data_IF_936333072475
#
_entry.id   IF_936333072475
#
_cell.length_a   1.000
_cell.length_b   1.000
_cell.length_c   1.000
_cell.angle_alpha   90.00
_cell.angle_beta   90.00
_cell.angle_gamma   90.00
#
_symmetry.space_group_name_H-M   'P 1'
#
loop_
_entity.id
_entity.type
_entity.pdbx_description
1 polymer ?
#
# COMPACT_ATOMS: atom_id res chain seq x y z
N UNK A 1 1.72 -24.52 -10.16
CA UNK A 1 1.92 -23.84 -8.81
C UNK A 1 3.72 -23.18 -9.19
N UNK A 2 3.61 -21.83 -9.77
CA UNK A 2 5.30 -21.04 -9.63
C UNK A 2 5.05 -19.69 -8.79
N UNK A 3 5.53 -20.36 -7.58
CA UNK A 3 6.01 -18.80 -6.70
C UNK A 3 6.66 -18.51 -7.63
N UNK A 4 6.31 -17.45 -8.03
CA UNK A 4 7.24 -16.03 -8.51
C UNK A 4 7.93 -15.06 -7.43
N UNK A 5 8.66 -15.60 -6.73
CA UNK A 5 9.06 -14.59 -5.43
C UNK A 5 9.56 -13.20 -6.27
N UNK A 6 8.37 -12.06 -5.99
CA UNK A 6 8.98 -10.75 -6.20
C UNK A 6 9.78 -10.34 -5.68
N UNK A 7 11.18 -10.43 -5.68
CA UNK A 7 11.79 -9.25 -4.89
C UNK A 7 11.67 -8.01 -5.39
N UNK A 8 10.91 -7.48 -3.99
CA UNK A 8 10.96 -5.88 -4.39
C UNK A 8 11.94 -4.93 -3.91
N UNK A 9 12.69 -4.76 -4.61
CA UNK A 9 13.40 -3.23 -4.91
C UNK A 9 12.56 -2.61 -4.20
N UNK A 10 13.34 -1.88 -3.15
CA UNK A 10 12.73 -0.57 -2.83
C UNK A 10 12.97 0.40 -3.43
N UNK A 11 11.88 1.19 -4.02
CA UNK A 11 12.47 2.33 -4.41
C UNK A 11 13.11 3.29 -3.56
N UNK A 12 14.26 3.69 -3.37
CA UNK A 12 14.71 4.89 -2.82
C UNK A 12 14.07 5.81 -2.98
N UNK A 13 12.90 6.23 -2.24
CA UNK A 13 12.50 7.82 -2.67
C UNK A 13 13.46 8.77 -1.68
N UNK A 14 14.52 9.68 -2.58
CA UNK A 14 15.09 10.35 -2.42
C UNK A 14 13.91 11.75 -1.94
N UNK A 15 13.93 12.06 -0.98
CA UNK A 15 13.43 12.95 -0.05
C UNK A 15 14.20 14.41 -0.72
N UNK A 16 13.67 14.61 -2.06
CA UNK A 16 14.47 16.42 -2.75
C UNK A 16 13.96 17.14 -1.69
N UNK A 17 14.56 17.78 -0.79
CA UNK A 17 14.56 18.73 -0.19
C UNK A 17 14.81 19.40 1.04
N UNK A 18 16.06 18.23 1.37
CA UNK A 18 16.97 19.57 2.81
C UNK A 18 18.24 20.12 2.40
N UNK A 19 17.88 21.06 1.61
CA UNK A 19 18.64 22.33 1.61
C UNK A 19 19.96 22.39 3.13
N UNK A 20 20.67 21.66 2.89
CA UNK A 20 21.88 21.98 3.57
C UNK A 20 22.72 23.50 3.42
N UNK A 21 22.39 24.35 4.04
CA UNK A 21 23.62 25.57 3.58
C UNK A 21 24.62 25.38 4.16
N UNK A 22 25.91 25.35 3.52
CA UNK A 22 27.00 25.55 3.80
C UNK A 22 27.49 26.44 4.94
N UNK A 23 27.98 26.47 5.75
CA UNK A 23 28.54 27.77 6.43
C UNK A 23 29.77 27.96 6.03
N UNK A 24 30.83 27.64 4.85
CA UNK A 24 32.17 27.94 4.77
C UNK A 24 31.83 28.56 3.21
N UNK A 25 30.65 29.18 2.54
CA UNK A 25 30.41 29.69 1.31
C UNK A 25 30.24 29.12 0.29
N UNK A 26 31.15 27.65 -0.09
CA UNK A 26 31.16 26.98 -1.40
C UNK A 26 29.88 26.46 -1.84
N UNK A 27 29.22 26.55 -3.25
CA UNK A 27 28.37 26.32 -3.73
C UNK A 27 28.59 24.45 -3.88
N UNK A 28 27.28 23.61 -3.23
CA UNK A 28 27.22 22.32 -3.50
C UNK A 28 27.22 21.77 -4.96
N UNK A 29 27.64 20.59 -5.06
CA UNK A 29 28.26 20.56 -6.66
C UNK A 29 26.92 19.35 -6.49
N UNK A 30 25.78 19.45 -6.33
CA UNK A 30 24.69 17.93 -6.31
C UNK A 30 24.91 17.13 -6.76
N UNK A 31 26.60 16.79 -6.30
CA UNK A 31 26.60 15.32 -5.92
C UNK A 31 27.13 14.70 -5.24
N UNK A 32 26.08 13.87 -4.19
CA UNK A 32 25.96 13.73 -2.90
C UNK A 32 27.35 12.69 -2.35
N UNK A 33 27.69 12.33 -3.08
CA UNK A 33 29.68 11.84 -2.92
C UNK A 33 30.37 13.04 -2.70
N UNK A 34 30.12 13.93 -3.42
CA UNK A 34 31.43 15.04 -3.71
C UNK A 34 30.81 15.75 -2.25
N UNK A 35 29.69 16.28 -1.74
CA UNK A 35 29.08 16.99 -1.19
C UNK A 35 29.41 16.35 0.20
N UNK A 36 29.22 15.19 0.56
CA UNK A 36 29.54 14.63 1.80
C UNK A 36 31.02 13.95 1.88
N UNK A 37 31.51 13.85 0.74
CA UNK A 37 32.95 13.21 1.24
C UNK A 37 34.06 14.07 0.46
N UNK A 38 34.14 15.41 0.28
CA UNK A 38 34.86 16.30 -0.38
C UNK A 38 35.62 16.67 1.04
N UNK A 39 36.85 15.87 0.77
CA UNK A 39 38.14 15.92 1.45
C UNK A 39 38.48 17.58 1.74
N UNK A 40 38.38 18.58 2.65
CA UNK A 40 38.94 19.46 2.61
C UNK A 40 40.49 19.69 2.38
N UNK A 41 40.40 20.04 1.53
CA UNK A 41 42.36 20.41 1.91
C UNK A 41 42.96 20.77 2.89
N UNK A 42 44.03 19.85 3.34
CA UNK A 42 44.28 20.28 4.33
C UNK A 42 44.56 21.46 4.68
N UNK A 43 44.62 22.18 6.30
CA UNK A 43 45.22 23.02 6.50
C UNK A 43 46.92 23.16 6.77
N UNK A 44 47.71 23.83 6.59
CA UNK A 44 49.47 24.06 6.73
C UNK A 44 49.30 23.39 7.70
N UNK A 45 50.72 22.91 7.93
CA UNK A 45 50.79 21.83 9.09
C UNK A 45 51.18 22.60 10.71
N UNK A 46 51.04 23.86 10.66
CA UNK A 46 51.15 24.79 12.21
C UNK A 46 50.39 24.20 13.28
N UNK A 47 49.07 23.67 12.79
CA UNK A 47 48.36 24.10 13.76
C UNK A 47 47.16 22.29 13.69
N UNK A 48 47.70 21.11 13.78
CA UNK A 48 47.17 20.05 13.87
C UNK A 48 46.62 19.65 15.26
N UNK A 49 45.33 20.41 15.67
CA UNK A 49 44.99 19.77 16.86
C UNK A 49 44.64 18.63 16.49
N UNK A 50 44.78 17.58 17.33
CA UNK A 50 44.51 15.81 17.62
C UNK A 50 42.94 15.96 18.10
N UNK A 51 42.54 17.07 18.77
CA UNK A 51 40.89 16.72 18.79
C UNK A 51 40.07 16.85 17.74
N UNK A 52 40.51 17.84 16.63
CA UNK A 52 39.93 17.85 15.04
C UNK A 52 39.75 16.42 14.69
N UNK A 53 40.61 15.43 14.69
CA UNK A 53 40.86 14.18 14.44
C UNK A 53 39.74 13.06 15.02
N UNK A 54 39.97 13.51 16.28
CA UNK A 54 38.82 12.94 17.28
C UNK A 54 37.40 12.82 17.05
N UNK A 55 36.77 14.25 17.07
CA UNK A 55 35.81 14.35 16.62
C UNK A 55 35.61 13.93 14.99
N UNK A 56 36.02 13.99 14.04
CA UNK A 56 35.91 13.43 12.47
C UNK A 56 35.62 12.13 12.42
N UNK A 57 36.41 11.04 13.58
CA UNK A 57 36.32 9.63 14.01
C UNK A 57 34.88 8.76 14.46
N UNK A 58 34.40 10.23 15.63
CA UNK A 58 33.28 9.93 16.19
C UNK A 58 32.33 10.07 15.27
N UNK A 59 31.96 11.30 14.54
CA UNK A 59 30.94 11.51 13.59
C UNK A 59 30.97 10.11 12.83
N UNK A 60 31.87 9.48 12.18
CA UNK A 60 32.15 8.34 11.41
C UNK A 60 31.22 7.30 12.26
N UNK A 61 31.91 6.67 13.21
CA UNK A 61 31.57 5.41 13.90
C UNK A 61 29.71 5.78 13.86
N UNK A 62 29.30 7.20 14.40
CA UNK A 62 27.71 7.16 14.63
C UNK A 62 27.06 7.26 13.66
N UNK A 63 27.49 7.62 12.78
CA UNK A 63 27.11 7.19 11.15
C UNK A 63 27.17 6.16 10.77
N UNK A 64 28.14 4.89 10.60
CA UNK A 64 28.12 3.86 10.34
C UNK A 64 27.11 3.26 11.33
N UNK A 65 27.02 3.15 12.34
CA UNK A 65 25.64 2.13 13.42
C UNK A 65 24.48 3.13 12.76
N UNK A 66 24.15 4.43 12.63
CA UNK A 66 22.62 4.56 12.30
C UNK A 66 22.45 4.06 10.75
N UNK A 67 23.80 3.87 9.87
CA UNK A 67 23.41 3.28 8.26
C UNK A 67 23.31 2.05 8.27
N UNK A 68 23.36 1.71 8.92
CA UNK A 68 23.34 -0.42 9.37
C UNK A 68 22.07 -1.03 9.99
N UNK A 69 21.72 0.35 10.95
CA UNK A 69 19.92 -0.29 10.97
C UNK A 69 19.44 0.63 10.40
N UNK A 70 19.29 1.44 9.78
CA UNK A 70 18.61 2.06 8.68
C UNK A 70 18.43 0.96 7.07
N UNK A 71 19.88 0.12 7.12
CA UNK A 71 19.22 -0.88 6.00
C UNK A 71 18.78 -1.97 7.01
N UNK A 72 19.39 -2.66 8.03
CA UNK A 72 18.44 -3.93 8.74
C UNK A 72 18.35 -3.70 10.32
N UNK A 73 17.47 -3.12 10.89
CA UNK A 73 17.01 -3.07 12.06
C UNK A 73 17.58 -4.12 13.09
N UNK A 74 18.73 -3.56 13.73
CA UNK A 74 19.45 -3.70 15.09
C UNK A 74 21.00 -4.08 14.57
N UNK A 75 21.35 -3.48 13.59
CA UNK A 75 22.28 -4.54 12.30
C UNK A 75 23.60 -3.16 13.14
N UNK A 76 23.13 -2.00 13.31
CA UNK A 76 23.72 -1.05 14.42
C UNK A 76 24.03 -0.72 15.76
N UNK A 77 22.80 -1.46 16.47
CA UNK A 77 22.82 -2.30 17.45
C UNK A 77 24.00 -3.11 18.19
N UNK A 78 23.62 -3.99 16.91
CA UNK A 78 25.15 -5.37 16.83
C UNK A 78 26.47 -4.65 17.28
N UNK A 79 26.94 -3.73 16.14
CA UNK A 79 27.91 -2.99 15.89
C UNK A 79 28.35 -2.21 17.16
N UNK A 80 27.58 -1.46 17.70
CA UNK A 80 27.92 -1.07 19.15
C UNK A 80 27.89 -2.14 20.41
N UNK A 81 27.88 -3.70 19.98
CA UNK A 81 27.79 -4.96 20.77
C UNK A 81 26.83 -4.52 22.10
N UNK A 82 25.21 -4.41 21.24
CA UNK A 82 24.52 -3.82 22.18
C UNK A 82 23.79 -5.18 21.26
N UNK A 83 23.53 -6.55 21.81
CA UNK A 83 23.04 -7.67 21.17
C UNK A 83 21.66 -7.51 21.84
N UNK A 84 21.15 -6.86 23.21
CA UNK A 84 19.89 -7.10 23.40
C UNK A 84 19.00 -5.99 22.72
N UNK A 85 19.56 -5.28 22.48
CA UNK A 85 18.42 -3.77 21.50
C UNK A 85 18.48 -4.49 19.72
N UNK A 86 19.38 -4.81 19.79
CA UNK A 86 20.15 -5.58 18.26
C UNK A 86 18.93 -6.67 17.97
N UNK A 87 18.52 -7.81 18.97
CA UNK A 87 17.38 -8.95 19.00
C UNK A 87 16.67 -8.35 19.02
N UNK A 88 16.03 -6.96 20.03
CA UNK A 88 14.51 -6.30 20.15
C UNK A 88 14.29 -5.72 18.77
N UNK A 89 14.81 -5.04 18.12
CA UNK A 89 14.45 -4.21 16.70
C UNK A 89 14.73 -5.52 15.34
N UNK A 90 15.70 -6.13 15.72
CA UNK A 90 15.41 -7.55 14.67
C UNK A 90 14.02 -8.37 14.64
N UNK A 91 13.62 -8.27 16.02
CA UNK A 91 12.11 -9.34 16.70
C UNK A 91 11.35 -8.19 15.80
N UNK A 92 11.30 -7.00 15.83
CA UNK A 92 10.22 -6.56 15.48
C UNK A 92 9.97 -5.97 13.88
N UNK A 93 11.24 -6.51 13.36
CA UNK A 93 11.31 -6.67 12.02
C UNK A 93 10.95 -7.69 11.38
N UNK A 94 10.90 -8.70 12.24
CA UNK A 94 10.52 -10.21 11.85
C UNK A 94 9.21 -10.43 11.55
N UNK A 95 8.77 -9.61 12.73
CA UNK A 95 7.07 -9.88 13.30
C UNK A 95 6.43 -8.70 12.36
N UNK A 96 7.11 -7.56 11.88
CA UNK A 96 5.93 -6.55 11.20
C UNK A 96 5.97 -7.67 9.81
N UNK A 97 7.02 -8.27 8.87
CA UNK A 97 7.09 -8.90 8.02
C UNK A 97 6.10 -10.12 7.83
N UNK A 98 6.45 -10.89 8.80
CA UNK A 98 5.29 -11.56 9.13
C UNK A 98 3.80 -11.44 9.32
N UNK A 99 4.16 -10.54 10.07
CA UNK A 99 2.33 -9.79 9.92
C UNK A 99 1.67 -9.58 8.69
N UNK A 100 2.38 -8.81 7.89
CA UNK A 100 2.11 -8.49 6.58
C UNK A 100 2.21 -9.48 5.83
N UNK A 101 2.58 -10.61 5.49
CA UNK A 101 2.11 -12.07 4.80
C UNK A 101 0.73 -12.71 5.25
N UNK A 102 0.89 -12.98 6.60
CA UNK A 102 -0.03 -13.71 7.40
C UNK A 102 -1.95 -13.02 6.79
N UNK A 103 -1.90 -11.48 7.13
CA UNK A 103 -2.66 -10.80 6.68
C UNK A 103 -3.13 -10.30 5.14
N UNK A 104 -1.85 -9.87 4.51
CA UNK A 104 -2.29 -10.62 3.33
C UNK A 104 -2.56 -11.40 2.41
N UNK A 105 -2.36 -12.83 3.19
CA UNK A 105 -2.91 -13.96 3.22
C UNK A 105 -4.83 -14.38 2.74
N UNK A 106 -4.86 -13.46 4.27
CA UNK A 106 -6.40 -13.74 4.70
C UNK A 106 -6.71 -12.58 3.72
N UNK A 107 -6.43 -11.60 3.47
CA UNK A 107 -7.65 -10.32 2.45
C UNK A 107 -7.49 -11.28 1.14
N UNK A 108 -6.09 -11.72 0.50
CA UNK A 108 -6.64 -12.54 -0.22
C UNK A 108 -7.47 -13.75 -0.33
N UNK A 109 -7.52 -14.70 0.30
CA UNK A 109 -8.37 -15.92 0.30
C UNK A 109 -10.05 -15.11 1.14
N UNK A 110 -10.05 -13.73 1.70
CA UNK A 110 -11.68 -13.21 1.69
C UNK A 110 -11.73 -12.54 0.22
N UNK A 111 -11.05 -12.62 -0.12
CA UNK A 111 -11.01 -11.33 -1.99
C UNK A 111 -11.66 -12.52 -2.73
N UNK A 112 -11.40 -13.84 -2.62
CA UNK A 112 -11.47 -15.18 -3.36
C UNK A 112 -13.24 -15.06 -2.56
N UNK A 113 -13.44 -15.38 -1.35
CA UNK A 113 -14.54 -16.09 -0.71
C UNK A 113 -16.22 -14.59 -1.70
N UNK A 114 -15.48 -13.12 -1.09
CA UNK A 114 -16.31 -12.73 -1.69
C UNK A 114 -16.84 -12.67 -2.73
N UNK A 115 -15.84 -12.93 -4.26
CA UNK A 115 -16.16 -12.71 -5.57
C UNK A 115 -16.53 -13.97 -5.79
N UNK A 116 -16.36 -15.28 -5.57
CA UNK A 116 -17.53 -16.48 -5.38
C UNK A 116 -18.64 -16.52 -4.82
N UNK A 117 -18.57 -15.63 -3.77
CA UNK A 117 -19.99 -15.15 -3.65
C UNK A 117 -20.95 -14.57 -4.52
N UNK A 118 -20.43 -13.71 -5.15
CA UNK A 118 -21.20 -13.42 -6.28
C UNK A 118 -20.87 -13.99 -7.48
N UNK A 119 -20.27 -14.58 -8.17
CA UNK A 119 -20.29 -15.05 -8.98
C UNK A 119 -20.35 -16.59 -9.47
N UNK A 120 -20.64 -17.22 -8.01
CA UNK A 120 -20.11 -18.62 -7.68
C UNK A 120 -19.47 -19.44 -7.32
N UNK A 121 -19.14 -20.90 -7.17
CA UNK A 121 -18.13 -21.45 -6.99
C UNK A 121 -16.72 -21.69 -7.89
N UNK A 122 -17.64 -22.02 -8.97
CA UNK A 122 -16.60 -22.64 -10.45
C UNK A 122 -17.13 -22.19 -11.27
N UNK A 123 -16.34 -21.80 -12.66
CA UNK A 123 -16.85 -22.31 -14.24
C UNK A 123 -17.90 -22.94 -14.43
N UNK A 124 -18.40 -23.97 -13.64
CA UNK A 124 -19.30 -25.15 -14.25
C UNK A 124 -20.79 -24.62 -13.03
N UNK A 125 -20.53 -23.86 -12.11
CA UNK A 125 -21.58 -23.85 -10.85
C UNK A 125 -21.84 -22.59 -11.05
N UNK A 126 -22.09 -21.52 -11.84
CA UNK A 126 -22.26 -20.25 -11.37
C UNK A 126 -23.95 -20.30 -10.97
N UNK A 127 -24.51 -21.39 -10.63
CA UNK A 127 -26.30 -21.39 -9.69
C UNK A 127 -25.92 -21.15 -8.39
N UNK A 128 -24.75 -21.11 -8.06
CA UNK A 128 -24.36 -21.06 -6.78
C UNK A 128 -23.69 -19.09 -6.64
N UNK A 129 -24.24 -18.45 -7.55
CA UNK A 129 -23.91 -16.70 -7.59
C UNK A 129 -24.68 -16.29 -7.27
N UNK A 130 -24.62 -15.35 -6.51
CA UNK A 130 -25.93 -14.86 -5.75
C UNK A 130 -25.88 -13.29 -6.67
N UNK A 131 -24.91 -12.84 -7.73
CA UNK A 131 -24.93 -11.85 -8.59
C UNK A 131 -24.42 -12.22 -9.75
N UNK A 132 -25.55 -11.73 -10.50
CA UNK A 132 -25.11 -11.54 -12.27
C UNK A 132 -25.14 -10.70 -13.18
N UNK A 133 -24.18 -10.33 -13.97
CA UNK A 133 -24.31 -9.72 -15.08
C UNK A 133 -25.45 -10.00 -15.87
N UNK A 134 -25.81 -10.75 -16.49
CA UNK A 134 -26.47 -11.21 -17.52
C UNK A 134 -28.05 -10.76 -16.60
N UNK A 135 -28.43 -10.94 -15.41
CA UNK A 135 -29.63 -11.12 -14.92
C UNK A 135 -29.46 -9.29 -14.84
N UNK A 136 -28.80 -8.46 -14.48
CA UNK A 136 -28.80 -7.16 -14.51
C UNK A 136 -28.73 -6.56 -16.04
N UNK A 137 -28.10 -7.04 -17.07
CA UNK A 137 -28.26 -6.76 -18.49
C UNK A 137 -30.23 -6.70 -18.76
N UNK A 138 -30.16 -7.90 -18.70
CA UNK A 138 -31.76 -8.41 -18.86
C UNK A 138 -33.30 -7.69 -18.34
N UNK A 139 -32.68 -7.54 -16.74
CA UNK A 139 -33.57 -6.48 -15.96
C UNK A 139 -33.55 -4.72 -16.58
N UNK A 140 -32.34 -4.64 -16.89
CA UNK A 140 -32.36 -3.26 -17.99
C UNK A 140 -32.87 -3.26 -19.74
N UNK A 141 -32.79 -4.24 -20.19
CA UNK A 141 -33.52 -4.67 -21.19
C UNK A 141 -35.08 -5.16 -21.55
N UNK A 142 -35.32 -5.07 -20.11
CA UNK A 142 -37.06 -5.91 -20.14
C UNK A 142 -37.97 -4.14 -19.20
N UNK A 143 -37.17 -3.58 -18.45
CA UNK A 143 -37.50 -2.42 -18.63
C UNK A 143 -37.13 -1.23 -19.03
N UNK A 144 -36.34 -1.45 -20.10
CA UNK A 144 -35.86 -0.27 -20.66
C UNK A 144 -36.82 1.43 -20.68
N UNK A 145 -37.91 0.91 -20.94
CA UNK A 145 -38.84 2.38 -21.24
C UNK A 145 -39.60 2.98 -20.29
N UNK A 146 -39.21 2.14 -18.81
CA UNK A 146 -40.15 2.08 -17.74
C UNK A 146 -38.35 3.24 -16.88
N UNK A 147 -37.63 2.46 -17.08
CA UNK A 147 -36.59 3.41 -16.57
C UNK A 147 -35.67 4.71 -17.13
N UNK A 148 -35.93 4.64 -18.69
CA UNK A 148 -36.06 5.73 -19.53
C UNK A 148 -36.88 7.09 -19.10
N UNK A 149 -38.33 6.32 -18.89
CA UNK A 149 -39.07 7.26 -18.31
C UNK A 149 -38.77 8.21 -17.07
N UNK A 150 -38.63 6.99 -15.90
CA UNK A 150 -38.29 8.01 -14.85
C UNK A 150 -37.44 8.33 -14.20
N UNK A 151 -36.03 8.51 -15.37
CA UNK A 151 -34.93 9.37 -15.57
C UNK A 151 -35.25 10.49 -16.53
N UNK A 152 -36.18 10.53 -17.35
CA UNK A 152 -36.58 11.56 -17.94
C UNK A 152 -35.65 11.55 -19.92
N UNK A 153 -34.84 10.17 -20.03
CA UNK A 153 -34.51 10.00 -21.00
C UNK A 153 -35.37 9.96 -22.13
N UNK A 154 -35.14 10.84 -22.97
CA UNK A 154 -35.61 11.56 -24.53
C UNK A 154 -34.68 12.04 -25.78
N UNK A 155 -35.39 11.70 -27.25
CA UNK A 155 -34.41 12.19 -27.95
C UNK A 155 -33.38 10.90 -28.70
N UNK A 156 -32.36 11.56 -28.88
CA UNK A 156 -31.15 11.01 -29.53
C UNK A 156 -30.83 9.67 -28.09
N UNK A 157 -30.66 10.02 -26.71
CA UNK A 157 -30.24 9.05 -25.89
C UNK A 157 -31.34 7.49 -25.88
N UNK A 158 -32.34 8.39 -25.82
CA UNK A 158 -33.58 7.28 -25.70
C UNK A 158 -33.28 6.14 -27.21
N UNK A 159 -33.06 6.78 -28.53
CA UNK A 159 -33.00 5.68 -29.36
C UNK A 159 -31.83 5.24 -29.34
N UNK A 160 -30.21 5.67 -28.67
CA UNK A 160 -29.09 5.05 -28.45
C UNK A 160 -29.58 3.94 -27.61
N UNK A 161 -30.34 4.33 -26.23
CA UNK A 161 -30.61 3.09 -25.35
C UNK A 161 -31.21 1.81 -26.06
N UNK A 162 -32.52 1.77 -26.59
CA UNK A 162 -32.89 1.36 -27.57
C UNK A 162 -32.45 0.43 -28.71
N UNK A 163 -31.46 0.78 -29.22
CA UNK A 163 -30.61 0.47 -29.94
C UNK A 163 -29.52 -0.76 -28.99
N UNK A 164 -29.58 -0.33 -28.54
CA UNK A 164 -28.08 -0.99 -27.71
C UNK A 164 -28.25 -1.85 -26.89
N UNK A 165 -29.87 -1.63 -26.01
CA UNK A 165 -30.14 -2.82 -25.21
C UNK A 165 -31.00 -4.15 -26.29
N UNK A 166 -30.83 -4.28 -27.67
CA UNK A 166 -30.89 -5.30 -28.06
C UNK A 166 -29.52 -6.22 -28.07
N UNK A 167 -28.58 -5.36 -28.05
CA UNK A 167 -26.90 -6.09 -28.46
C UNK A 167 -26.62 -6.35 -26.84
N UNK A 168 -27.28 -5.75 -25.82
CA UNK A 168 -26.39 -6.37 -25.15
C UNK A 168 -26.52 -7.16 -24.39
N UNK A 169 -27.59 -8.14 -24.35
CA UNK A 169 -27.72 -9.70 -24.30
C UNK A 169 -27.03 -10.54 -25.46
N UNK A 170 -26.18 -11.48 -25.51
CA UNK A 170 -25.84 -12.46 -26.53
C UNK A 170 -26.12 -13.61 -25.75
N UNK A 171 -26.25 -14.78 -26.54
CA UNK A 171 -25.97 -16.12 -26.27
C UNK A 171 -24.86 -16.59 -27.00
N UNK A 172 -24.13 -16.76 -26.64
CA UNK A 172 -22.29 -17.66 -26.89
C UNK A 172 -21.95 -19.27 -26.59
N UNK A 173 -23.21 -19.53 -25.83
CA UNK A 173 -23.82 -21.13 -25.64
C UNK A 173 -22.55 -21.45 -24.29
N UNK A 174 -21.90 -20.65 -23.93
CA UNK A 174 -21.34 -20.29 -22.74
C UNK A 174 -21.81 -20.06 -21.16
N UNK A 175 -22.00 -21.23 -20.53
CA UNK A 175 -22.46 -21.33 -19.30
C UNK A 175 -22.16 -19.85 -18.25
N UNK A 176 -21.14 -19.36 -18.59
CA UNK A 176 -21.07 -18.24 -17.59
C UNK A 176 -21.83 -16.79 -17.38
N UNK A 177 -22.83 -16.12 -16.59
CA UNK A 177 -23.25 -15.33 -16.99
C UNK A 177 -22.73 -14.28 -17.79
N UNK A 178 -21.80 -13.58 -17.53
CA UNK A 178 -20.99 -13.02 -17.74
C UNK A 178 -20.31 -12.82 -19.33
N UNK A 179 -20.21 -13.98 -19.36
CA UNK A 179 -20.05 -14.36 -21.15
C UNK A 179 -20.91 -14.12 -21.83
N UNK A 180 -22.35 -13.68 -21.60
CA UNK A 180 -23.48 -13.84 -22.35
C UNK A 180 -24.09 -12.15 -22.14
N UNK A 181 -22.87 -11.09 -22.06
CA UNK A 181 -23.06 -9.98 -21.95
C UNK A 181 -22.08 -9.00 -22.59
N UNK A 182 -22.54 -8.65 -23.77
CA UNK A 182 -21.80 -7.29 -25.23
C UNK A 182 -21.80 -5.99 -23.72
N UNK A 183 -20.46 -5.94 -22.89
CA UNK A 183 -19.83 -4.85 -22.36
C UNK A 183 -20.04 -3.77 -23.24
N UNK A 184 -19.66 -3.59 -24.29
CA UNK A 184 -19.57 -2.07 -25.01
C UNK A 184 -21.21 -1.61 -24.94
N UNK A 185 -22.22 -2.93 -25.23
CA UNK A 185 -23.90 -2.35 -25.31
C UNK A 185 -23.80 -1.88 -24.24
N UNK A 186 -24.23 -2.75 -23.35
CA UNK A 186 -24.31 -2.50 -22.26
C UNK A 186 -23.82 -0.93 -21.07
N UNK A 187 -22.56 -0.66 -21.91
CA UNK A 187 -22.20 0.57 -21.31
C UNK A 187 -22.78 1.95 -22.15
N UNK A 188 -23.01 1.21 -23.61
CA UNK A 188 -23.57 2.23 -24.16
C UNK A 188 -25.49 2.93 -23.51
N UNK A 189 -25.96 1.89 -23.18
CA UNK A 189 -27.66 1.97 -22.35
C UNK A 189 -26.97 2.72 -21.37
N UNK A 190 -26.38 1.92 -20.62
CA UNK A 190 -26.11 2.78 -19.02
C UNK A 190 -25.68 4.32 -19.54
N UNK A 191 -24.72 4.85 -20.07
CA UNK A 191 -23.99 6.40 -20.46
C UNK A 191 -25.40 6.85 -21.30
N UNK A 192 -26.52 6.26 -22.03
CA UNK A 192 -27.47 7.18 -22.78
C UNK A 192 -28.38 7.38 -21.79
N UNK A 193 -29.06 6.23 -20.86
CA UNK A 193 -29.91 6.83 -20.03
C UNK A 193 -29.00 8.07 -18.53
N UNK A 194 -27.72 7.70 -18.23
CA UNK A 194 -27.41 8.76 -17.94
C UNK A 194 -27.83 8.80 -16.11
N UNK A 195 -28.26 9.91 -15.59
CA UNK A 195 -28.83 10.19 -13.74
C UNK A 195 -28.68 8.83 -13.53
N UNK A 196 -29.70 7.93 -14.03
CA UNK A 196 -30.19 6.51 -13.10
C UNK A 196 -29.06 5.55 -13.46
N UNK A 197 -27.97 6.17 -13.83
CA UNK A 197 -26.54 5.14 -14.06
C UNK A 197 -25.41 6.02 -13.59
N UNK A 198 -25.54 6.13 -12.56
CA UNK A 198 -23.78 6.95 -12.24
C UNK A 198 -22.98 6.54 -12.25
N UNK A 199 -22.71 5.15 -12.78
CA UNK A 199 -21.25 4.48 -13.06
C UNK A 199 -21.31 3.23 -14.19
N UNK A 200 -20.55 3.24 -14.84
CA UNK A 200 -20.90 2.18 -15.82
C UNK A 200 -19.93 0.73 -15.55
N UNK A 201 -21.16 -0.18 -15.15
CA UNK A 201 -20.50 -1.43 -15.02
C UNK A 201 -18.91 -2.01 -16.03
N UNK A 202 -17.97 -1.70 -15.52
CA UNK A 202 -16.99 -2.66 -16.11
C UNK A 202 -17.19 -3.97 -16.29
N UNK A 203 -16.59 -4.92 -17.62
CA UNK A 203 -15.88 -6.60 -17.61
C UNK A 203 -15.95 -6.86 -16.25
N UNK A 204 -16.23 -8.03 -16.71
CA UNK A 204 -16.25 -8.91 -15.44
C UNK A 204 -15.10 -9.07 -15.10
N UNK A 205 -14.65 -9.52 -13.82
CA UNK A 205 -13.36 -10.13 -13.60
C UNK A 205 -12.12 -8.61 -12.79
N UNK A 206 -12.46 -7.69 -13.08
CA UNK A 206 -12.10 -6.25 -13.00
C UNK A 206 -11.98 -6.26 -11.27
N UNK A 207 -10.98 -5.65 -10.71
CA UNK A 207 -11.41 -4.96 -8.72
C UNK A 207 -12.39 -3.95 -9.09
N UNK A 208 -12.92 -3.32 -9.94
CA UNK A 208 -13.62 -2.40 -9.97
C UNK A 208 -15.09 -3.04 -10.07
N UNK A 209 -15.39 -4.27 -10.99
CA UNK A 209 -16.33 -4.88 -10.93
C UNK A 209 -17.29 -5.14 -9.92
N UNK A 210 -16.02 -5.94 -8.99
CA UNK A 210 -16.69 -6.43 -7.57
C UNK A 210 -16.79 -4.86 -6.80
N UNK A 211 -15.99 -4.29 -6.88
CA UNK A 211 -16.86 -3.11 -6.41
C UNK A 211 -17.73 -2.32 -6.49
N UNK A 212 -18.37 -2.37 -7.80
CA UNK A 212 -19.17 -1.28 -8.06
C UNK A 212 -20.65 -1.89 -7.32
N UNK A 213 -20.70 -3.40 -7.64
CA UNK A 213 -21.87 -4.25 -7.73
C UNK A 213 -22.46 -4.31 -6.52
N UNK A 214 -21.52 -4.07 -5.26
CA UNK A 214 -22.10 -4.16 -3.90
C UNK A 214 -21.95 -2.68 -3.42
N UNK A 215 -21.57 -1.49 -4.23
CA UNK A 215 -21.23 -0.41 -3.67
C UNK A 215 -22.62 0.42 -3.79
N UNK A 216 -23.27 0.13 -5.08
CA UNK A 216 -24.39 1.08 -5.86
C UNK A 216 -25.46 0.41 -5.90
N UNK A 217 -26.88 0.95 -5.41
CA UNK A 217 -27.94 0.40 -5.59
C UNK A 217 -28.30 0.22 -6.83
N UNK A 218 -28.15 1.40 -8.21
CA UNK A 218 -28.17 0.96 -9.31
C UNK A 218 -28.24 -0.90 -9.64
N UNK A 219 -26.97 -1.39 -9.08
CA UNK A 219 -26.84 -2.60 -9.63
C UNK A 219 -27.75 -3.44 -8.71
N UNK A 220 -28.44 -3.30 -8.14
CA UNK A 220 -29.16 -3.65 -6.87
C UNK A 220 -30.01 -5.14 -7.75
N UNK A 221 -30.84 -4.74 -9.31
CA UNK A 221 -31.37 -5.61 -9.72
C UNK A 221 -30.55 -7.19 -10.10
N UNK A 222 -29.00 -7.24 -10.58
CA UNK A 222 -28.52 -8.19 -10.51
C UNK A 222 -28.14 -9.03 -9.69
N UNK A 223 -28.77 -8.95 -8.37
CA UNK A 223 -29.29 -9.34 -6.93
C UNK A 223 -29.90 -10.66 -7.60
N UNK A 224 -29.87 -11.67 -7.16
CA UNK A 224 -30.51 -12.67 -7.08
C UNK A 224 -32.04 -12.66 -5.94
N UNK A 225 -31.69 -12.22 -4.74
CA UNK A 225 -32.76 -11.46 -3.91
C UNK A 225 -33.26 -10.21 -4.24
N UNK A 226 -33.04 -9.64 -5.14
CA UNK A 226 -33.62 -8.01 -5.55
C UNK A 226 -35.43 -8.61 -6.11
N UNK A 227 -36.03 -7.36 -5.86
CA UNK A 227 -37.50 -7.86 -6.96
C UNK A 227 -37.75 -8.28 -8.30
N UNK A 228 -36.37 -8.02 -8.72
CA UNK A 228 -36.54 -8.69 -9.93
C UNK A 228 -36.13 -9.69 -10.52
N UNK A 229 -34.74 -10.24 -9.24
CA UNK A 229 -33.80 -11.47 -9.21
C UNK A 229 -35.24 -12.65 -8.68
N UNK A 230 -35.59 -11.68 -7.56
CA UNK A 230 -37.44 -12.96 -7.17
C UNK A 230 -38.10 -13.38 -8.21
N UNK A 231 -38.45 -12.15 -9.34
CA UNK A 231 -39.43 -12.65 -10.02
C UNK A 231 -39.47 -13.40 -11.46
N UNK A 232 -38.22 -13.24 -11.78
CA UNK A 232 -37.93 -14.15 -12.67
C UNK A 232 -37.40 -15.71 -12.39
N UNK A 233 -37.13 -15.92 -10.76
CA UNK A 233 -37.18 -17.16 -10.32
C UNK A 233 -38.46 -17.70 -9.68
N UNK A 234 -39.67 -16.84 -9.82
CA UNK A 234 -40.87 -17.27 -9.23
C UNK A 234 -40.90 -17.05 -7.90
N UNK A 235 -40.17 -16.41 -7.41
CA UNK A 235 -40.37 -16.40 -5.90
C UNK A 235 -41.50 -15.55 -5.04
N UNK A 236 -41.61 -15.32 -4.10
CA UNK A 236 -42.62 -14.23 -3.09
C UNK A 236 -41.70 -13.45 -2.84
N UNK A 237 -42.27 -12.03 -3.01
CA UNK A 237 -42.33 -10.78 -3.28
C UNK A 237 -41.12 -10.09 -4.24
N UNK A 238 -40.82 -11.11 -5.59
CA UNK A 238 -40.49 -10.79 -7.03
C UNK A 238 -41.70 -9.75 -7.42
N UNK A 239 -41.18 -8.42 -7.93
CA UNK A 239 -41.87 -7.80 -8.85
C UNK A 239 -41.17 -7.33 -10.21
N UNK A 240 -41.26 -7.80 -11.59
CA UNK A 240 -40.63 -7.51 -12.49
C UNK A 240 -40.90 -6.23 -13.39
N UNK A 241 -41.50 -5.13 -12.69
CA UNK A 241 -42.02 -3.70 -12.73
C UNK A 241 -40.74 -2.98 -11.88
N UNK A 242 -40.13 -3.13 -11.28
CA UNK A 242 -39.53 -2.34 -9.99
C UNK A 242 -38.34 -1.69 -10.59
N UNK A 243 -38.52 -0.48 -10.64
CA UNK A 243 -37.68 0.43 -10.74
C UNK A 243 -37.68 1.35 -9.97
N UNK A 244 -36.58 1.43 -8.44
CA UNK A 244 -36.42 1.85 -7.23
C UNK A 244 -35.09 2.05 -7.01
N UNK A 245 -34.24 2.99 -6.57
CA UNK A 245 -33.52 3.53 -6.27
C UNK A 245 -33.17 3.75 -4.74
N UNK A 246 -34.42 3.90 -4.31
CA UNK A 246 -34.52 4.13 -2.79
C UNK A 246 -34.24 2.95 -1.90
N UNK A 247 -34.65 2.29 -2.22
CA UNK A 247 -34.82 0.52 -1.28
C UNK A 247 -33.26 -0.19 -1.08
N UNK A 248 -32.11 0.95 -1.70
CA UNK A 248 -30.48 0.39 -0.62
C UNK A 248 -30.25 -0.79 -1.60
N UNK A 249 -29.79 -1.82 -0.26
CA UNK A 249 -29.04 -2.60 -0.36
C UNK A 249 -30.03 -4.12 -0.09
N UNK A 250 -29.80 -5.20 -0.82
CA UNK A 250 -30.56 -6.45 -0.71
C UNK A 250 -29.36 -6.94 0.24
N UNK A 251 -30.42 -8.14 1.44
CA UNK A 251 -29.72 -9.11 2.13
C UNK A 251 -27.89 -9.55 1.70
N UNK A 252 -28.15 -9.94 0.18
CA UNK A 252 -27.26 -10.48 -0.45
C UNK A 252 -26.29 -9.52 -0.60
N UNK A 253 -26.55 -8.28 -0.72
CA UNK A 253 -25.74 -7.09 -0.96
C UNK A 253 -24.65 -6.79 -0.25
N UNK A 254 -25.36 -6.75 0.90
CA UNK A 254 -25.54 -6.45 2.54
C UNK A 254 -24.19 -7.40 2.78
N UNK A 255 -24.77 -8.26 2.90
CA UNK A 255 -23.82 -9.38 3.28
C UNK A 255 -22.25 -9.54 2.32
N UNK A 256 -22.34 -9.24 1.28
CA UNK A 256 -21.41 -9.56 0.37
C UNK A 256 -20.58 -7.99 0.61
N UNK A 257 -21.52 -6.31 0.76
CA UNK A 257 -20.23 -5.44 1.41
C UNK A 257 -19.54 -5.94 2.27
N UNK A 258 -19.81 -6.11 3.47
CA UNK A 258 -19.68 -6.52 4.73
C UNK A 258 -18.09 -7.88 4.61
N UNK A 259 -18.51 -8.77 3.13
CA UNK A 259 -17.16 -9.68 3.44
C UNK A 259 -16.59 -8.70 2.72
N UNK A 260 -16.56 -7.87 1.66
CA UNK A 260 -15.34 -7.35 0.85
C UNK A 260 -15.20 -6.11 1.46
N UNK A 261 -15.61 -5.48 2.70
CA UNK A 261 -15.06 -4.56 4.10
C UNK A 261 -14.23 -5.33 4.97
N UNK A 262 -14.59 -6.43 5.24
CA UNK A 262 -13.57 -7.30 6.12
C UNK A 262 -12.00 -7.96 4.79
N UNK A 263 -11.91 -8.23 3.72
CA UNK A 263 -10.91 -8.05 2.86
C UNK A 263 -10.52 -7.22 3.30
N UNK A 264 -10.86 -5.75 2.84
CA UNK A 264 -10.04 -4.39 3.14
C UNK A 264 -9.24 -4.27 4.02
N UNK A 265 -10.26 -5.12 5.47
CA UNK A 265 -9.92 -4.49 6.83
C UNK A 265 -8.64 -5.36 6.50
N UNK A 266 -8.38 -6.46 6.29
CA UNK A 266 -6.89 -7.69 6.66
C UNK A 266 -5.98 -6.89 5.36
N UNK A 267 -5.88 -6.00 4.41
CA UNK A 267 -5.13 -5.25 3.89
C UNK A 267 -4.46 -4.68 4.40
N UNK A 268 -5.41 -3.48 5.03
CA UNK A 268 -5.52 -2.47 6.00
C UNK A 268 -4.17 -2.62 7.07
N UNK A 269 -4.72 -4.00 7.50
CA UNK A 269 -3.45 -4.44 9.09
C UNK A 269 -2.59 -4.76 8.43
N UNK A 270 -2.26 -5.66 6.93
CA UNK A 270 -0.78 -5.98 5.93
C UNK A 270 -0.38 -4.53 5.51
N UNK A 271 -1.11 -3.48 5.34
CA UNK A 271 -0.10 -2.37 5.42
C UNK A 271 0.29 -1.33 6.39
N UNK A 272 -0.20 -1.48 7.55
CA UNK A 272 0.00 -0.78 8.63
C UNK A 272 0.92 -1.70 8.98
N UNK A 273 1.23 -3.27 9.10
CA UNK A 273 2.95 -3.77 9.64
C UNK A 273 3.61 -3.16 8.75
N UNK A 274 3.65 -3.04 7.70
CA UNK A 274 4.78 -2.45 6.54
C UNK A 274 5.00 -0.90 7.10
N UNK A 275 4.18 0.03 7.92
CA UNK A 275 4.20 1.05 8.40
C UNK A 275 4.80 1.13 9.71
N UNK A 276 4.97 -0.47 10.38
CA UNK A 276 5.44 -0.08 12.11
C UNK A 276 7.12 -1.06 11.25
N UNK A 277 7.11 -1.20 10.55
CA UNK A 277 8.50 -2.03 9.70
C UNK A 277 9.15 -0.52 9.15
N UNK A 278 8.73 0.23 9.02
CA UNK A 278 9.85 1.42 8.60
C UNK A 278 10.04 2.39 9.57
N UNK A 279 9.26 2.07 10.19
CA UNK A 279 8.89 2.97 11.75
C UNK A 279 10.41 2.50 12.74
N UNK A 280 10.17 1.16 12.69
CA UNK A 280 11.51 0.50 12.99
C UNK A 280 12.90 0.91 12.40
N UNK A 281 12.38 0.99 11.55
CA UNK A 281 14.24 1.19 10.82
C UNK A 281 14.70 2.62 10.94
N UNK A 282 13.75 4.00 11.22
CA UNK A 282 13.86 4.89 11.82
C UNK A 282 14.91 5.20 13.10
N UNK A 283 13.69 4.49 13.90
CA UNK A 283 14.09 4.31 14.84
C UNK A 283 15.76 3.69 15.72
N UNK A 284 15.54 2.54 14.97
CA UNK A 284 16.32 1.79 14.91
C UNK A 284 18.06 2.42 14.81
N UNK A 285 18.01 2.90 13.59
CA UNK A 285 18.89 4.13 13.25
C UNK A 285 19.45 4.84 14.27
N UNK A 286 18.58 5.38 14.31
CA UNK A 286 18.31 6.82 15.44
C UNK A 286 19.13 6.49 16.59
N UNK A 287 18.75 5.45 17.44
CA UNK A 287 19.35 5.13 18.53
C UNK A 287 20.47 4.38 18.32
N UNK A 288 20.61 3.60 17.15
CA UNK A 288 22.27 3.45 17.11
C UNK A 288 23.50 4.28 17.40
N UNK A 289 23.15 4.78 16.43
CA UNK A 289 23.69 6.54 15.85
C UNK A 289 23.87 7.21 17.70
N UNK A 290 22.37 7.35 17.59
CA UNK A 290 22.72 8.16 19.37
C UNK A 290 23.53 7.47 20.46
N UNK A 291 23.74 6.19 20.32
CA UNK A 291 24.35 5.21 21.47
C UNK A 291 26.03 5.33 21.48
N UNK A 292 26.06 4.65 20.04
CA UNK A 292 27.34 5.25 19.57
C UNK A 292 27.93 6.98 20.04
N UNK A 293 27.51 7.79 19.39
CA UNK A 293 27.74 8.74 19.71
C UNK A 293 28.12 9.08 21.46
N UNK A 294 26.69 8.50 22.26
CA UNK A 294 27.15 8.81 24.00
C UNK A 294 28.49 7.88 24.44
N UNK A 295 28.94 6.43 24.09
CA UNK A 295 29.82 5.71 24.36
C UNK A 295 31.05 6.44 24.19
N UNK A 296 31.04 7.37 22.69
CA UNK A 296 32.41 7.97 22.68
C UNK A 296 32.93 8.97 23.48
N UNK A 297 31.21 9.82 23.85
CA UNK A 297 32.33 10.49 24.83
C UNK A 297 32.50 9.79 26.57
N UNK A 298 32.02 8.90 26.70
CA UNK A 298 32.95 8.44 27.76
C UNK A 298 34.44 7.65 28.21
N UNK A 299 34.79 7.60 26.88
CA UNK A 299 36.12 7.30 26.89
C UNK A 299 37.03 8.40 26.37
N UNK A 300 37.68 9.24 27.01
CA UNK A 300 38.44 10.01 27.17
C UNK A 300 39.83 9.81 26.67
N UNK A 301 41.00 9.22 25.83
CA UNK A 301 41.98 9.19 26.01
C UNK A 301 42.87 10.53 26.08
N UNK A 302 43.55 10.69 27.08
CA UNK A 302 44.15 11.93 26.53
C UNK A 302 45.56 11.37 26.51
N UNK A 303 46.53 12.01 25.51
CA UNK A 303 48.27 11.73 25.51
C UNK A 303 48.42 13.01 25.21
N UNK A 304 49.32 13.61 26.69
CA UNK A 304 50.10 15.07 26.06
C UNK A 304 51.10 14.70 26.19
N UNK A 305 52.02 15.86 25.80
CA UNK A 305 53.91 15.68 25.41
C UNK A 305 54.33 16.86 26.80
N UNK A 306 54.49 16.71 27.70
CA UNK A 306 55.14 17.46 28.72
C UNK A 306 57.08 17.33 28.42
N UNK A 307 57.22 19.13 27.65
CA UNK A 307 58.82 18.93 27.92
C UNK A 307 59.36 18.85 29.13
N UNK A 308 60.25 18.24 29.66
CA UNK A 308 61.28 18.14 30.84
C UNK A 308 62.01 19.83 30.74
N UNK A 309 62.15 19.74 32.39
CA UNK A 309 62.76 21.50 32.05
C UNK A 309 64.67 21.43 32.22
N UNK A 310 65.17 21.86 31.11
CA UNK A 310 66.47 21.91 31.00
C UNK A 310 66.91 20.99 30.10
N UNK A 311 66.07 20.90 28.73
CA UNK A 311 66.33 20.30 27.52
C UNK A 311 66.42 18.56 27.75
N UNK A 312 65.98 18.26 28.77
CA UNK A 312 66.47 16.64 28.97
C UNK A 312 65.62 15.61 28.34
N UNK A 313 64.73 16.61 27.38
CA UNK A 313 63.40 15.62 26.65
C UNK A 313 62.39 15.68 26.67
N UNK A 314 61.11 14.83 26.09
CA UNK A 314 60.19 15.05 26.43
C UNK A 314 59.52 13.94 27.24
N UNK A 315 58.32 13.96 28.06
CA UNK A 315 57.80 12.48 28.41
C UNK A 315 56.33 12.64 27.72
N UNK A 316 56.17 11.60 27.79
CA UNK A 316 54.53 11.16 26.83
C UNK A 316 54.03 10.47 28.20
N UNK A 317 52.63 11.54 28.66
CA UNK A 317 51.76 11.35 29.39
C UNK A 317 50.49 10.75 28.77
N UNK A 318 49.88 9.78 29.05
CA UNK A 318 48.95 9.15 28.84
C UNK A 318 48.14 8.88 29.40
N UNK A 319 47.02 9.56 30.04
CA UNK A 319 45.67 9.87 30.67
C UNK A 319 44.65 9.12 30.26
N UNK A 320 43.77 8.29 30.86
CA UNK A 320 42.60 7.75 30.38
C UNK A 320 41.54 8.47 31.37
N UNK A 321 40.09 8.98 31.16
CA UNK A 321 39.25 9.96 31.91
C UNK A 321 38.05 8.87 31.26
N UNK A 322 37.63 8.00 32.44
CA UNK A 322 36.46 7.44 32.23
C UNK A 322 34.69 7.96 33.13
N UNK A 323 33.87 8.86 32.33
CA UNK A 323 32.72 9.12 33.46
C UNK A 323 31.28 8.27 33.26
N UNK A 324 31.84 8.34 34.66
CA UNK A 324 30.76 7.45 34.93
C UNK A 324 29.02 8.03 34.83
#
# INVERSE_FOLDING_TARGET
>A
MNIRAAFFLFPLFFVSGLYAQSTDGSPLTGILSNDLFSEKVAPTPDNFSMNDSAAVVETRAALKAGLFSLILPGAGQAYNRNYLKAGIFFAVEVAGWVANVVWNKKGDNQTNFFQQYADGTSSRNYKDGHWSALQYAQWIKEDLNLIMNVNGTTGANAQLAEEYAQKMVVNNGVPAPWSNVDWYALNQVESAIGGYFSHLLPPHGQQQYYELIGKYPQFRQGWDDSEWGKAIRGLPGGDSLFVDYVHGSTPHSSYYMDQRGLANDYYAIASTAVGVVIVNHFISALEAALYAHAQEKRIEARMSMKALPMGAGYVTEFGFSYQF
#
